data_IF_229711666081
#
_entry.id   IF_229711666081
#
_cell.length_a   1.000
_cell.length_b   1.000
_cell.length_c   1.000
_cell.angle_alpha   90.00
_cell.angle_beta   90.00
_cell.angle_gamma   90.00
#
_symmetry.space_group_name_H-M   'P 1'
#
loop_
_entity.id
_entity.type
_entity.pdbx_description
1 polymer ?
#
# COMPACT_ATOMS: atom_id res chain seq x y z
N UNK A 1 0.57 -0.05 -13.76
CA UNK A 1 0.87 1.04 -12.11
C UNK A 1 0.21 0.80 -11.08
N UNK A 2 0.74 0.60 -9.64
CA UNK A 2 0.06 0.75 -8.38
C UNK A 2 0.61 1.75 -7.97
N UNK A 3 0.16 2.95 -7.48
CA UNK A 3 1.25 3.82 -7.18
C UNK A 3 -0.03 4.80 -5.97
N UNK A 4 -1.65 4.53 -6.18
CA UNK A 4 -2.45 5.08 -5.10
C UNK A 4 -1.36 5.00 -3.32
N UNK A 5 -1.10 5.76 -2.49
CA UNK A 5 -0.33 5.48 -1.34
C UNK A 5 -1.04 6.66 -0.89
N UNK A 6 -0.87 6.89 0.75
CA UNK A 6 -1.12 7.32 1.90
C UNK A 6 0.02 7.46 2.77
N UNK A 7 0.28 8.51 3.45
CA UNK A 7 1.35 8.42 4.40
C UNK A 7 0.68 8.97 5.80
N UNK A 8 1.16 8.49 7.06
CA UNK A 8 0.61 9.11 8.27
C UNK A 8 2.05 9.09 9.08
N UNK A 9 2.11 10.40 9.34
CA UNK A 9 3.58 10.94 10.53
C UNK A 9 2.76 11.14 11.45
N UNK A 10 3.41 11.05 12.54
CA UNK A 10 3.01 11.26 13.89
C UNK A 10 3.57 10.55 15.33
N UNK A 11 3.09 10.96 16.24
CA UNK A 11 3.28 9.88 17.39
C UNK A 11 2.10 8.99 17.64
N UNK A 12 1.81 7.69 17.47
CA UNK A 12 1.13 6.60 17.53
C UNK A 12 0.03 6.61 18.41
N UNK A 13 -0.03 7.20 19.50
CA UNK A 13 -0.87 7.80 20.70
C UNK A 13 -1.71 9.01 20.20
N UNK A 14 -1.18 9.95 19.33
CA UNK A 14 -2.14 11.13 18.56
C UNK A 14 -2.93 10.31 17.35
N UNK A 15 -2.86 9.46 16.78
CA UNK A 15 -3.01 8.84 15.64
C UNK A 15 -4.40 8.16 16.10
N UNK A 16 -5.52 8.36 14.77
CA UNK A 16 -6.95 7.25 15.40
C UNK A 16 -6.62 6.23 14.77
N UNK A 17 -7.20 4.96 15.27
CA UNK A 17 -7.76 3.90 14.38
C UNK A 17 -7.73 3.49 12.90
N UNK A 18 -8.94 4.64 12.73
CA UNK A 18 -9.46 4.93 11.31
C UNK A 18 -8.83 6.14 10.48
N UNK A 19 -7.77 6.51 11.01
CA UNK A 19 -6.41 6.84 10.35
C UNK A 19 -5.55 5.68 9.29
N UNK A 20 -5.35 4.85 10.83
CA UNK A 20 -4.70 3.74 10.81
C UNK A 20 -5.32 2.35 9.64
N UNK A 21 -6.20 2.02 9.88
CA UNK A 21 -7.52 1.52 8.78
C UNK A 21 -6.80 2.00 7.66
N UNK A 22 -7.57 3.26 7.45
CA UNK A 22 -7.36 4.28 6.40
C UNK A 22 -6.22 4.18 4.84
N UNK A 23 -4.98 4.38 5.75
CA UNK A 23 -3.83 3.81 4.81
C UNK A 23 -3.29 2.25 4.83
N UNK A 24 -4.20 1.65 6.13
CA UNK A 24 -3.48 0.56 5.66
C UNK A 24 -4.49 -0.60 3.99
N UNK A 25 -5.79 0.11 4.04
CA UNK A 25 -6.31 -0.11 3.22
C UNK A 25 -6.35 0.22 1.65
N UNK A 26 -5.75 1.51 1.70
CA UNK A 26 -5.27 1.92 0.77
C UNK A 26 -3.70 1.59 0.29
N UNK A 27 -2.29 1.21 1.24
CA UNK A 27 -1.36 1.41 0.81
C UNK A 27 -1.31 -0.60 0.34
N UNK A 28 -1.96 -1.09 1.43
CA UNK A 28 -1.89 -2.66 0.93
C UNK A 28 -3.20 -3.08 0.56
N UNK A 29 -3.89 -3.37 0.84
CA UNK A 29 -5.72 -3.84 0.81
C UNK A 29 -5.77 -3.11 -0.45
N UNK A 30 -5.61 -1.92 -1.12
CA UNK A 30 -5.99 -1.66 -2.13
C UNK A 30 -5.35 -1.88 -3.35
N UNK A 31 -3.78 -2.32 -3.27
CA UNK A 31 -3.29 -3.18 -4.11
C UNK A 31 -3.51 -4.46 -4.08
N UNK A 32 -3.84 -5.17 -2.70
CA UNK A 32 -4.29 -6.66 -3.11
C UNK A 32 -5.72 -6.79 -4.03
N UNK A 33 -6.51 -5.62 -4.20
CA UNK A 33 -7.69 -5.65 -4.63
C UNK A 33 -8.00 -5.56 -5.84
N UNK A 34 -6.34 -4.43 -6.81
CA UNK A 34 -6.43 -3.92 -7.87
C UNK A 34 -5.41 -5.44 -8.74
N UNK A 35 -4.52 -5.99 -7.70
CA UNK A 35 -4.13 -7.20 -8.52
C UNK A 35 -5.32 -8.22 -8.87
N UNK A 36 -5.90 -8.79 -7.82
CA UNK A 36 -7.19 -10.00 -7.71
C UNK A 36 -8.15 -9.17 -9.26
N UNK A 37 -7.78 -8.04 -9.56
CA UNK A 37 -8.89 -7.77 -10.57
C UNK A 37 -8.09 -7.89 -11.52
N UNK A 38 -6.75 -7.72 -11.77
CA UNK A 38 -6.35 -7.53 -13.16
C UNK A 38 -5.08 -9.02 -13.22
N UNK A 39 -5.05 -9.15 -12.35
CA UNK A 39 -4.02 -10.49 -13.09
C UNK A 39 -4.34 -11.64 -13.71
N UNK A 40 -5.81 -11.67 -12.98
CA UNK A 40 -6.16 -12.92 -13.61
C UNK A 40 -5.73 -13.78 -15.15
N UNK A 41 -7.01 -11.68 -16.04
CA UNK A 41 -6.60 -11.64 -17.48
C UNK A 41 -5.32 -11.39 -17.97
N UNK A 42 -4.37 -10.83 -17.12
CA UNK A 42 -2.64 -10.97 -17.44
C UNK A 42 -1.96 -12.35 -17.38
N UNK A 43 -2.49 -13.35 -16.79
CA UNK A 43 -2.13 -14.54 -17.17
C UNK A 43 -2.72 -15.10 -18.32
N UNK A 44 -3.98 -15.14 -18.13
CA UNK A 44 -4.70 -15.93 -19.72
C UNK A 44 -3.78 -14.79 -20.66
N UNK A 45 -3.19 -14.32 -21.09
CA UNK A 45 -2.57 -13.31 -22.22
C UNK A 45 -1.02 -13.79 -22.15
N UNK A 46 -0.24 -14.03 -21.27
CA UNK A 46 0.75 -14.20 -20.91
C UNK A 46 1.64 -12.98 -20.87
N UNK A 47 1.53 -11.87 -20.92
CA UNK A 47 1.43 -10.89 -21.26
C UNK A 47 1.64 -9.48 -20.35
N UNK A 48 2.56 -8.55 -19.78
CA UNK A 48 1.67 -7.50 -18.81
C UNK A 48 2.94 -7.02 -17.71
N UNK A 49 2.73 -5.85 -17.14
CA UNK A 49 4.08 -5.62 -16.37
C UNK A 49 3.11 -5.38 -15.23
N UNK A 50 3.35 -5.08 -13.71
CA UNK A 50 2.92 -4.61 -12.33
C UNK A 50 3.95 -3.87 -12.07
N UNK A 51 4.04 -2.75 -12.12
CA UNK A 51 5.08 -1.81 -10.93
C UNK A 51 4.06 -1.41 -10.27
N UNK A 52 4.80 -2.22 -8.60
CA UNK A 52 4.56 -1.25 -7.43
C UNK A 52 5.30 -0.18 -6.97
N UNK A 53 4.74 1.11 -6.54
CA UNK A 53 5.48 1.96 -5.93
C UNK A 53 5.43 1.51 -4.38
N UNK A 54 6.76 1.85 -3.96
CA UNK A 54 7.02 1.63 -2.64
C UNK A 54 7.75 2.08 -2.33
N UNK A 55 7.80 2.15 -0.41
CA UNK A 55 9.02 3.15 0.19
C UNK A 55 10.14 2.83 0.81
N UNK A 56 11.67 3.36 0.76
CA UNK A 56 12.41 2.80 1.87
C UNK A 56 12.06 2.25 2.80
N UNK A 57 11.22 2.97 3.94
CA UNK A 57 9.85 2.80 4.94
C UNK A 57 9.78 1.37 4.76
N UNK A 58 9.05 0.66 3.62
CA UNK A 58 8.71 -0.84 3.77
C UNK A 58 10.09 -1.67 3.98
N UNK A 59 11.08 -0.89 4.13
CA UNK A 59 12.74 -2.43 4.50
C UNK A 59 13.24 -1.37 5.69
N UNK A 60 12.93 -0.34 6.07
CA UNK A 60 13.58 0.46 7.29
C UNK A 60 12.73 0.90 8.47
N UNK A 61 12.09 0.53 9.41
CA UNK A 61 11.19 1.72 10.22
C UNK A 61 12.15 2.69 10.47
N UNK A 62 11.52 3.83 10.52
CA UNK A 62 11.24 5.45 10.34
C UNK A 62 10.65 5.72 12.09
N UNK A 63 11.21 6.69 12.77
CA UNK A 63 10.44 7.47 13.88
C UNK A 63 9.09 8.09 13.08
N UNK A 64 7.93 7.82 14.05
CA UNK A 64 6.79 8.30 13.66
C UNK A 64 6.07 8.17 12.55
N UNK A 65 6.41 7.05 11.75
CA UNK A 65 5.77 6.10 10.63
C UNK A 65 5.35 4.45 11.08
N UNK A 66 5.07 4.63 12.03
CA UNK A 66 4.76 3.47 12.50
C UNK A 66 3.76 2.33 11.67
N UNK A 67 2.81 3.21 11.36
CA UNK A 67 1.75 2.54 10.40
C UNK A 67 1.84 2.63 8.95
N UNK A 68 3.10 3.51 8.29
CA UNK A 68 3.14 3.44 7.16
C UNK A 68 4.72 2.85 6.62
#
# INVERSE_FOLDING_TARGET
LSNAGMGLIGPIECQSIDEMKAVMDTNFFGMVRLLKEVLPDMKKRKKGHIVVISSVMGIQGILFNDVY
#
